data_IF_454897622006
#
_entry.id   IF_454897622006
#
_cell.length_a   1.000
_cell.length_b   1.000
_cell.length_c   1.000
_cell.angle_alpha   90.00
_cell.angle_beta   90.00
_cell.angle_gamma   90.00
#
_symmetry.space_group_name_H-M   'P 1'
#
loop_
_entity.id
_entity.type
_entity.pdbx_description
1 polymer ?
#
# COMPACT_ATOMS: atom_id res chain seq x y z
N UNK A 1 -8.90 -15.33 4.39
CA UNK A 1 -8.70 -14.80 2.99
C UNK A 1 -7.51 -14.67 2.53
N UNK A 2 -7.73 -14.60 1.27
CA UNK A 2 -6.65 -14.35 0.43
C UNK A 2 -6.87 -13.02 -0.29
N UNK A 3 -6.13 -12.14 0.22
CA UNK A 3 -5.89 -10.68 -0.01
C UNK A 3 -4.61 -10.14 -1.32
N UNK A 4 -4.52 -9.44 -2.33
CA UNK A 4 -3.93 -8.98 -2.65
C UNK A 4 -3.68 -7.60 -2.84
N UNK A 5 -2.58 -6.90 -3.02
CA UNK A 5 -2.62 -5.00 -3.15
C UNK A 5 -1.18 -5.19 -4.57
N UNK A 6 -1.76 -4.52 -5.13
CA UNK A 6 -1.17 -3.92 -6.56
C UNK A 6 0.36 -2.98 -5.43
N UNK A 7 1.22 -3.14 -5.88
CA UNK A 7 3.11 -2.61 -5.39
C UNK A 7 3.33 -1.60 -6.88
N UNK A 8 4.07 -0.56 -6.16
CA UNK A 8 4.27 0.16 -7.43
C UNK A 8 6.27 -0.06 -7.14
N UNK A 9 6.81 0.06 -8.12
CA UNK A 9 8.38 -0.42 -8.13
C UNK A 9 9.07 -1.57 -7.61
N UNK A 10 8.23 -2.72 -8.18
CA UNK A 10 8.61 -4.07 -8.19
C UNK A 10 9.42 -4.40 -9.62
N UNK A 11 10.29 -4.23 -9.93
CA UNK A 11 11.26 -4.07 -10.89
C UNK A 11 11.79 -5.71 -11.17
N UNK A 12 12.21 -5.82 -10.26
CA UNK A 12 13.57 -7.10 -9.86
C UNK A 12 13.30 -8.08 -9.20
N UNK A 13 13.58 -9.58 -9.33
CA UNK A 13 13.30 -10.81 -8.79
C UNK A 13 14.00 -10.39 -7.35
N UNK A 14 15.30 -9.91 -6.79
CA UNK A 14 15.86 -9.51 -5.79
C UNK A 14 15.21 -8.84 -4.93
N UNK A 15 14.23 -7.79 -5.62
CA UNK A 15 13.15 -6.37 -4.75
C UNK A 15 11.73 -7.24 -4.45
N UNK A 16 11.95 -8.28 -5.28
CA UNK A 16 10.22 -9.52 -4.42
C UNK A 16 11.10 -10.16 -3.31
N UNK A 17 12.18 -10.56 -3.57
CA UNK A 17 12.75 -11.75 -2.28
C UNK A 17 12.92 -10.76 -0.69
N UNK A 18 13.00 -9.81 -1.00
CA UNK A 18 13.34 -8.77 -0.08
C UNK A 18 11.74 -8.44 0.47
N UNK A 19 10.78 -8.10 -0.19
CA UNK A 19 9.35 -8.19 0.38
C UNK A 19 9.36 -9.51 0.88
N UNK A 20 9.45 -10.53 0.44
CA UNK A 20 8.73 -11.70 0.40
C UNK A 20 9.57 -12.12 2.01
N UNK A 21 10.56 -11.88 2.34
CA UNK A 21 11.76 -12.59 3.83
C UNK A 21 11.01 -11.34 4.76
N UNK A 22 10.75 -9.94 4.57
CA UNK A 22 10.27 -8.76 5.46
C UNK A 22 8.72 -9.64 5.59
N UNK A 23 7.97 -9.73 5.26
CA UNK A 23 6.75 -10.11 5.07
C UNK A 23 6.51 -11.88 6.23
N UNK A 24 7.43 -12.58 5.49
CA UNK A 24 7.51 -14.03 5.80
C UNK A 24 8.29 -13.95 7.81
N UNK A 25 8.71 -12.76 8.31
CA UNK A 25 9.03 -12.91 9.58
C UNK A 25 8.06 -12.27 10.52
N UNK A 26 6.50 -11.93 9.76
CA UNK A 26 5.38 -11.08 10.40
C UNK A 26 4.58 -12.93 10.65
N UNK A 27 4.54 -13.18 11.84
CA UNK A 27 3.52 -14.64 11.89
C UNK A 27 2.03 -14.21 11.59
N UNK A 28 1.90 -12.93 11.68
CA UNK A 28 -0.01 -12.55 11.40
C UNK A 28 -0.30 -12.64 9.91
N UNK A 29 0.52 -13.16 9.24
CA UNK A 29 0.50 -13.51 8.05
C UNK A 29 0.70 -15.06 7.39
N UNK A 30 0.35 -15.45 5.99
CA UNK A 30 0.77 -16.72 5.78
C UNK A 30 0.60 -17.04 4.21
N UNK A 31 0.79 -18.09 3.56
CA UNK A 31 1.28 -17.76 1.92
C UNK A 31 1.02 -16.36 1.00
N UNK A 32 2.60 -15.82 1.44
CA UNK A 32 2.68 -14.79 0.56
C UNK A 32 3.42 -15.41 -0.81
N UNK A 33 2.98 -14.85 -1.76
CA UNK A 33 3.17 -14.56 -3.28
C UNK A 33 3.71 -13.51 -3.76
N UNK A 34 3.95 -13.01 -4.63
CA UNK A 34 4.87 -11.79 -5.04
C UNK A 34 4.91 -11.94 -6.59
N UNK A 35 3.90 -11.28 -7.48
CA UNK A 35 3.60 -11.63 -8.71
C UNK A 35 4.77 -10.24 -9.40
N UNK A 36 5.64 -10.39 -10.26
CA UNK A 36 6.63 -9.06 -10.55
C UNK A 36 5.75 -8.99 -11.87
N UNK A 37 5.54 -9.56 -12.73
CA UNK A 37 4.88 -9.15 -13.62
C UNK A 37 3.55 -8.13 -13.56
N UNK A 38 2.44 -8.38 -12.97
CA UNK A 38 1.05 -7.71 -12.40
C UNK A 38 1.69 -6.72 -11.42
N UNK A 39 2.63 -6.74 -11.09
CA UNK A 39 3.13 -5.93 -9.43
C UNK A 39 2.04 -6.09 -8.60
N UNK A 40 2.15 -7.26 -7.91
CA UNK A 40 1.00 -7.62 -7.18
C UNK A 40 1.33 -8.87 -5.96
N UNK A 41 1.56 -8.67 -4.62
CA UNK A 41 1.77 -9.15 -3.49
C UNK A 41 -0.16 -9.26 -2.85
N UNK A 42 0.30 -11.46 -3.12
CA UNK A 42 -0.83 -11.28 -2.56
C UNK A 42 -0.51 -12.52 -1.14
N UNK A 43 -1.08 -12.48 0.11
CA UNK A 43 -1.27 -13.17 0.57
C UNK A 43 -2.40 -12.90 1.87
N UNK A 44 -2.06 -13.85 3.22
CA UNK A 44 -3.56 -14.27 3.90
C UNK A 44 -3.35 -13.85 4.95
N UNK A 45 -3.89 -12.59 5.17
CA UNK A 45 -3.59 -11.75 6.90
C UNK A 45 -5.13 -12.62 7.45
N UNK A 46 -4.55 -12.76 8.79
CA UNK A 46 -5.36 -13.02 9.81
C UNK A 46 -6.44 -12.44 10.39
N UNK A 47 -6.24 -11.14 10.58
CA UNK A 47 -6.78 -9.94 10.88
C UNK A 47 -6.63 -8.99 9.72
N UNK A 48 -8.18 -7.87 9.67
CA UNK A 48 -7.32 -7.25 9.08
C UNK A 48 -6.57 -6.05 9.39
N UNK A 49 -6.30 -5.78 10.24
CA UNK A 49 -5.13 -5.09 11.11
C UNK A 49 -3.71 -5.30 10.38
N UNK A 50 -3.94 -6.71 9.93
CA UNK A 50 -2.22 -6.85 9.47
C UNK A 50 -2.15 -6.86 8.24
N UNK A 51 -3.68 -6.32 7.33
CA UNK A 51 -3.75 -5.66 5.85
C UNK A 51 -3.04 -4.19 5.82
N UNK A 52 -3.12 -3.51 6.97
CA UNK A 52 -2.47 -2.24 7.28
C UNK A 52 -1.32 -2.56 7.54
N UNK A 53 -1.01 -3.13 8.50
CA UNK A 53 0.35 -3.93 9.16
C UNK A 53 1.48 -3.61 7.48
N UNK A 54 0.91 -4.73 6.85
CA UNK A 54 1.76 -5.18 5.48
C UNK A 54 1.78 -3.72 4.27
N UNK A 55 0.69 -3.35 4.46
CA UNK A 55 0.91 -1.97 3.49
C UNK A 55 1.66 -0.67 4.09
N UNK A 56 1.82 -0.62 5.37
CA UNK A 56 2.71 0.49 5.94
C UNK A 56 4.36 0.01 5.81
N UNK A 57 4.04 -1.50 6.18
CA UNK A 57 5.51 -2.28 5.84
C UNK A 57 6.02 -1.89 4.37
N UNK A 58 5.39 -2.32 3.31
CA UNK A 58 5.51 -1.60 2.09
C UNK A 58 5.71 -0.47 1.96
N UNK A 59 4.91 0.34 2.72
CA UNK A 59 5.49 1.66 1.74
C UNK A 59 6.80 2.40 2.92
N UNK A 60 7.13 1.97 3.89
CA UNK A 60 8.58 2.17 4.58
C UNK A 60 9.71 1.27 3.59
N UNK A 61 9.43 0.15 3.16
CA UNK A 61 10.62 -0.77 2.16
C UNK A 61 10.58 0.46 0.71
N UNK A 62 9.90 1.48 0.72
CA UNK A 62 9.81 2.39 -0.64
C UNK A 62 8.72 1.90 -2.11
N UNK A 63 7.97 0.43 -1.39
CA UNK A 63 6.75 0.10 -2.37
C UNK A 63 5.43 0.00 -2.05
N UNK A 64 5.39 1.67 -1.95
CA UNK A 64 3.73 2.17 -2.11
C UNK A 64 2.58 1.41 -2.72
N UNK A 65 1.54 1.13 -2.22
CA UNK A 65 0.63 0.37 -2.70
C UNK A 65 -0.38 1.37 -4.02
N UNK A 66 -0.64 0.64 -5.44
CA UNK A 66 -1.34 1.62 -6.11
C UNK A 66 -2.37 2.05 -5.64
N UNK A 67 -3.00 1.65 -4.58
CA UNK A 67 -4.38 2.08 -3.68
C UNK A 67 -4.42 3.25 -3.18
N UNK A 68 -3.09 3.56 -2.80
CA UNK A 68 -2.96 5.27 -2.35
C UNK A 68 -3.89 6.19 -2.99
N UNK A 69 -4.77 6.61 -3.65
CA UNK A 69 -5.69 7.19 -4.69
C UNK A 69 -7.32 7.35 -4.26
N UNK A 70 -7.00 7.92 -3.08
CA UNK A 70 -8.52 8.31 -2.42
C UNK A 70 -9.81 7.85 -1.25
N UNK A 71 -9.13 8.03 -0.28
CA UNK A 71 -10.49 8.79 0.31
C UNK A 71 -10.83 9.60 1.33
N UNK A 72 -9.76 10.44 2.41
CA UNK A 72 -9.96 11.25 3.40
C UNK A 72 -9.17 12.53 3.22
N UNK A 73 -7.81 12.26 2.66
CA UNK A 73 -7.17 13.60 3.06
C UNK A 73 -7.14 15.08 2.42
N UNK A 74 -7.06 14.37 0.92
CA UNK A 74 -7.20 15.39 -0.24
C UNK A 74 -8.65 16.29 -0.35
N UNK A 75 -9.27 15.10 -0.13
CA UNK A 75 -10.78 16.70 0.10
C UNK A 75 -11.21 17.67 0.74
N UNK A 76 -9.96 17.50 1.86
CA UNK A 76 -10.00 18.78 2.75
C UNK A 76 -9.10 19.81 1.95
N UNK A 77 -8.03 19.90 1.97
CA UNK A 77 -7.27 20.74 0.66
C UNK A 77 -7.84 21.36 0.21
N UNK A 78 -8.63 20.69 -1.13
CA UNK A 78 -9.46 21.40 -2.22
C UNK A 78 -10.71 22.57 -1.47
N UNK A 79 -10.89 22.20 -0.44
CA UNK A 79 -12.40 23.29 0.05
C UNK A 79 -11.65 24.26 0.99
N UNK A 80 -10.28 23.99 1.04
CA UNK A 80 -10.26 25.35 1.80
C UNK A 80 -9.26 26.44 0.87
N UNK A 81 -8.69 26.21 -0.63
CA UNK A 81 -8.52 26.47 -1.62
C UNK A 81 -9.55 27.67 -2.33
N UNK A 82 -10.97 26.76 -2.36
CA UNK A 82 -12.05 28.24 -3.25
C UNK A 82 -12.69 28.67 -2.49
N UNK A 83 -12.40 28.75 -0.80
CA UNK A 83 -13.19 29.83 0.34
C UNK A 83 -12.31 30.92 0.26
N UNK A 84 -11.11 30.81 -0.11
CA UNK A 84 -9.93 32.19 0.42
C UNK A 84 -10.01 33.14 -0.92
N UNK A 85 -10.69 32.52 -2.02
CA UNK A 85 -10.50 33.37 -3.12
C UNK A 85 -11.88 34.56 -3.48
N UNK A 86 -12.85 34.38 -2.66
CA UNK A 86 -14.02 35.01 -2.24
C UNK A 86 -14.47 36.25 -1.31
N UNK A 87 -13.26 36.86 -1.43
CA UNK A 87 -13.21 38.28 -0.62
C UNK A 87 -12.68 38.92 -1.30
N UNK A 88 -13.46 39.75 -2.47
CA UNK A 88 -14.09 40.91 -2.18
C UNK A 88 -13.18 41.98 -3.08
N UNK A 89 -13.00 42.22 -4.50
CA UNK A 89 -13.15 44.25 -4.61
C UNK A 89 -14.41 44.39 -4.12
#
# INVERSE_FOLDING_TARGET
MKTSILVQNIKCGGCAKTILNKLSEMDSISEITINIEENKVSFNPNTELDILLVKETLKSLGYPSFTDTNNITSKAKSLVSCALGKFTN
#
